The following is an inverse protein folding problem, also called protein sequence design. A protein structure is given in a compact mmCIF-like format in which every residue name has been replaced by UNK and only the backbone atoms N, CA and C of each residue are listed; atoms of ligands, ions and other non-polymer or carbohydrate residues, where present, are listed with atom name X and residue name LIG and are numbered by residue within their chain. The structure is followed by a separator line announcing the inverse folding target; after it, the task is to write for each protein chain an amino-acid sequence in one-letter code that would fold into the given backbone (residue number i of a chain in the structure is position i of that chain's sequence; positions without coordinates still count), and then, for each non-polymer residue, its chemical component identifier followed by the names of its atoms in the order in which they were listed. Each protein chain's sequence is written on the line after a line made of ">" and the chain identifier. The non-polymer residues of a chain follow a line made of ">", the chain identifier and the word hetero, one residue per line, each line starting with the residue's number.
data_IF_160654375975
#
_entry.id   IF_160654375975
#
_cell.length_a   1.000
_cell.length_b   1.000
_cell.length_c   1.000
_cell.angle_alpha   90.00
_cell.angle_beta   90.00
_cell.angle_gamma   90.00
#
_symmetry.space_group_name_H-M   'P 1'
#
loop_
_entity.id
_entity.type
_entity.pdbx_description
1 polymer ?
#
# COMPACT_ATOMS: atom_id res chain seq x y z
N UNK A 1 17.72 -24.43 -18.71
CA UNK A 1 19.06 -25.81 -19.77
C UNK A 1 17.87 -25.85 -20.79
N UNK A 2 18.11 -25.06 -21.49
CA UNK A 2 18.38 -25.52 -23.64
C UNK A 2 19.44 -24.52 -24.09
N UNK A 3 20.01 -25.56 -24.98
CA UNK A 3 21.63 -24.69 -25.29
C UNK A 3 21.09 -24.38 -26.62
N UNK A 4 22.14 -23.37 -26.95
CA UNK A 4 22.79 -22.93 -28.12
C UNK A 4 21.94 -23.03 -29.67
N UNK A 5 21.99 -22.94 -30.77
CA UNK A 5 22.44 -22.91 -31.68
C UNK A 5 22.96 -21.31 -32.12
N UNK A 6 23.87 -21.59 -32.68
CA UNK A 6 24.99 -20.72 -33.60
C UNK A 6 25.49 -20.93 -35.00
N UNK A 7 25.71 -20.29 -36.28
CA UNK A 7 26.31 -20.91 -37.07
C UNK A 7 25.60 -21.12 -38.54
N UNK A 8 25.46 -21.03 -39.75
CA UNK A 8 26.17 -20.01 -40.88
C UNK A 8 25.42 -19.47 -40.98
N UNK A 9 26.05 -18.24 -42.33
CA UNK A 9 26.54 -18.08 -43.35
C UNK A 9 26.85 -16.77 -43.59
N UNK A 10 28.55 -16.78 -43.64
CA UNK A 10 29.07 -15.61 -44.49
C UNK A 10 29.13 -15.75 -46.34
N UNK A 11 28.37 -14.83 -46.85
CA UNK A 11 28.64 -13.89 -47.99
C UNK A 11 28.40 -12.55 -48.75
N UNK A 12 29.54 -12.22 -49.06
CA UNK A 12 29.58 -11.05 -49.81
C UNK A 12 29.79 -9.88 -49.07
N UNK A 13 30.77 -9.07 -49.13
CA UNK A 13 31.30 -7.83 -49.29
C UNK A 13 31.73 -8.23 -51.58
N UNK A 14 30.68 -6.93 -52.03
CA UNK A 14 31.47 -5.72 -52.83
C UNK A 14 30.49 -5.65 -53.36
N UNK A 15 29.94 -4.04 -54.00
CA UNK A 15 29.73 -3.37 -54.96
C UNK A 15 29.46 -1.58 -54.35
N UNK A 16 29.79 -0.60 -54.50
CA UNK A 16 29.50 0.48 -54.89
C UNK A 16 28.95 1.40 -54.45
N UNK A 17 28.70 2.39 -54.40
CA UNK A 17 27.56 3.66 -54.83
C UNK A 17 26.58 4.35 -53.97
N UNK A 18 26.86 4.86 -53.61
CA UNK A 18 25.96 5.33 -52.40
C UNK A 18 23.94 5.93 -52.88
N UNK A 19 23.40 5.05 -52.28
CA UNK A 19 21.90 5.79 -52.35
C UNK A 19 21.66 6.65 -51.17
N UNK A 20 21.40 7.46 -50.90
CA UNK A 20 20.69 8.40 -49.49
C UNK A 20 19.35 7.17 -49.21
N UNK A 21 19.53 6.66 -48.15
CA UNK A 21 19.17 5.09 -47.69
C UNK A 21 17.36 6.30 -46.88
N UNK A 22 16.70 6.49 -48.32
CA UNK A 22 15.18 6.62 -48.07
C UNK A 22 14.90 5.08 -46.79
N UNK A 23 14.22 5.92 -45.60
CA UNK A 23 13.82 4.47 -44.45
C UNK A 23 13.20 3.51 -45.05
N UNK A 24 13.29 2.57 -45.32
CA UNK A 24 12.24 1.38 -45.57
C UNK A 24 11.11 1.07 -45.01
N UNK A 25 10.12 0.89 -45.45
CA UNK A 25 8.72 0.48 -44.88
C UNK A 25 8.94 -0.37 -43.52
N UNK A 26 10.23 -0.80 -43.60
CA UNK A 26 10.66 -1.59 -42.41
C UNK A 26 10.70 -0.91 -41.03
N UNK A 27 11.51 -0.01 -41.48
CA UNK A 27 12.23 1.23 -40.38
C UNK A 27 10.72 1.72 -39.74
N UNK A 28 10.07 1.77 -40.35
CA UNK A 28 8.67 2.80 -40.17
C UNK A 28 8.12 1.76 -38.91
N UNK A 29 7.72 0.47 -39.74
CA UNK A 29 7.35 -0.38 -38.47
C UNK A 29 7.99 -0.46 -37.56
N UNK A 30 9.32 -0.69 -37.39
CA UNK A 30 9.87 -0.82 -36.28
C UNK A 30 10.33 0.73 -35.46
N UNK A 31 10.01 1.54 -35.95
CA UNK A 31 9.77 3.40 -35.10
C UNK A 31 8.27 2.88 -34.46
N UNK A 32 7.36 2.60 -35.29
CA UNK A 32 6.12 2.43 -34.55
C UNK A 32 5.87 1.68 -33.78
N UNK A 33 7.05 0.42 -33.56
CA UNK A 33 6.74 -0.34 -32.46
C UNK A 33 7.74 0.04 -31.21
N UNK A 34 8.53 0.67 -31.92
CA UNK A 34 9.19 1.33 -30.17
C UNK A 34 8.31 2.31 -29.62
N UNK A 35 7.80 2.89 -30.72
CA UNK A 35 6.33 3.71 -29.98
C UNK A 35 5.80 3.17 -29.23
N UNK A 36 5.39 2.20 -29.38
CA UNK A 36 4.59 1.24 -28.70
C UNK A 36 4.71 0.50 -27.46
N UNK A 37 6.26 0.63 -27.65
CA UNK A 37 6.69 -0.60 -26.87
C UNK A 37 6.88 0.56 -25.48
N UNK A 38 7.55 1.87 -25.96
CA UNK A 38 7.53 3.23 -24.75
C UNK A 38 6.45 3.56 -24.20
N UNK A 39 5.38 3.62 -24.70
CA UNK A 39 4.09 3.74 -24.58
C UNK A 39 3.52 2.54 -23.55
N UNK A 40 3.56 1.33 -23.71
CA UNK A 40 3.36 0.41 -22.51
C UNK A 40 4.02 0.27 -21.26
N UNK A 41 5.37 0.29 -22.00
CA UNK A 41 6.20 0.59 -20.91
C UNK A 41 5.94 1.51 -19.52
N UNK A 42 5.59 3.02 -20.25
CA UNK A 42 4.66 4.03 -19.47
C UNK A 42 3.98 3.65 -18.62
N UNK A 43 2.63 2.88 -19.50
CA UNK A 43 1.49 2.48 -18.84
C UNK A 43 1.57 1.52 -17.70
N UNK A 44 2.14 0.64 -18.03
CA UNK A 44 2.98 -0.19 -16.70
C UNK A 44 3.38 0.32 -15.50
N UNK A 45 4.68 1.06 -15.76
CA UNK A 45 5.05 1.97 -14.76
C UNK A 45 3.92 2.75 -13.77
N UNK A 46 2.96 3.30 -14.38
CA UNK A 46 2.19 4.11 -14.04
C UNK A 46 0.82 2.83 -12.98
N UNK A 47 0.68 1.96 -13.55
CA UNK A 47 -0.23 0.92 -12.99
C UNK A 47 0.73 0.45 -11.74
N UNK A 48 1.98 -0.16 -11.95
CA UNK A 48 2.74 -0.68 -10.95
C UNK A 48 2.61 0.66 -9.82
N UNK A 49 2.62 2.22 -10.02
CA UNK A 49 2.75 3.06 -9.22
C UNK A 49 1.38 2.92 -8.60
N UNK A 50 0.19 3.13 -9.28
CA UNK A 50 -1.50 2.78 -8.32
C UNK A 50 -1.14 1.72 -7.70
N UNK A 51 -1.11 0.26 -8.18
CA UNK A 51 -0.82 -0.99 -7.19
C UNK A 51 -0.59 -0.41 -6.08
N UNK A 52 0.33 0.27 -5.69
CA UNK A 52 1.87 0.43 -5.02
C UNK A 52 1.12 1.55 -3.89
N UNK A 53 0.59 2.24 -4.67
CA UNK A 53 -0.30 3.32 -3.60
C UNK A 53 -1.49 2.69 -3.28
N UNK A 54 -2.25 2.08 -3.97
CA UNK A 54 -3.53 1.36 -3.15
C UNK A 54 -2.82 0.12 -2.38
N UNK A 55 -2.13 -0.60 -2.34
CA UNK A 55 -1.41 -1.47 -1.43
C UNK A 55 -1.22 -1.07 -0.44
N UNK A 56 -0.49 0.34 -0.07
CA UNK A 56 -0.10 1.74 0.84
C UNK A 56 -1.70 1.67 1.87
N UNK A 57 -3.11 1.99 0.89
CA UNK A 57 -4.03 2.16 1.26
C UNK A 57 -4.63 1.26 2.06
N UNK A 58 -4.68 -0.03 1.76
CA UNK A 58 -5.43 -0.94 2.31
C UNK A 58 -4.27 -1.75 3.98
N UNK A 59 -3.14 -1.64 3.19
CA UNK A 59 -2.22 -1.38 4.59
C UNK A 59 -2.87 -0.93 5.90
N UNK A 60 -2.94 0.46 5.26
CA UNK A 60 -3.13 2.10 6.30
C UNK A 60 -4.67 1.65 6.82
N UNK A 61 -5.54 1.53 5.68
CA UNK A 61 -7.35 1.10 6.46
C UNK A 61 -7.10 -0.08 7.53
N UNK A 62 -6.46 -0.99 6.83
CA UNK A 62 -6.40 -2.42 7.78
C UNK A 62 -5.91 -2.23 9.38
N UNK A 63 -4.41 -1.30 9.43
CA UNK A 63 -4.01 -0.68 10.39
C UNK A 63 -4.85 -0.31 11.48
N UNK A 64 -5.69 0.57 10.92
CA UNK A 64 -6.37 1.86 10.93
C UNK A 64 -7.57 1.14 12.23
N UNK A 65 -8.69 0.01 11.30
CA UNK A 65 -9.66 -0.43 11.85
C UNK A 65 -9.20 -1.71 12.97
N UNK A 66 -7.76 -2.32 12.55
CA UNK A 66 -7.37 -3.02 13.81
C UNK A 66 -7.01 -2.42 15.22
N UNK A 67 -6.23 -1.32 15.14
CA UNK A 67 -5.89 -0.18 15.95
C UNK A 67 -7.42 0.25 17.02
N UNK A 68 -7.79 0.57 16.41
CA UNK A 68 -9.02 1.40 16.94
C UNK A 68 -10.05 0.22 17.70
N UNK A 69 -10.35 -0.82 16.71
CA UNK A 69 -10.72 -2.21 17.64
C UNK A 69 -9.99 -2.42 18.47
N UNK A 70 -8.54 -2.64 18.82
CA UNK A 70 -8.08 -2.72 19.88
C UNK A 70 -8.17 -1.58 21.07
N UNK A 71 -7.95 -0.38 20.61
CA UNK A 71 -8.20 1.08 21.30
C UNK A 71 -9.59 0.74 22.50
N UNK A 72 -10.54 0.39 21.38
CA UNK A 72 -12.12 0.38 21.94
C UNK A 72 -12.27 -0.82 23.10
N UNK A 73 -11.77 -1.64 23.04
CA UNK A 73 -11.79 -3.05 23.54
C UNK A 73 -10.87 -2.27 25.05
N UNK A 74 -10.04 -2.01 24.95
CA UNK A 74 -9.00 -1.40 26.02
C UNK A 74 -9.66 -0.70 26.95
N UNK A 75 -10.25 0.47 26.29
CA UNK A 75 -11.35 1.36 26.98
C UNK A 75 -12.67 1.06 27.56
N UNK A 76 -13.53 -0.29 26.70
CA UNK A 76 -14.32 -1.08 27.43
C UNK A 76 -14.30 -1.62 28.75
N UNK A 77 -13.08 -2.52 28.54
CA UNK A 77 -12.86 -3.56 29.76
C UNK A 77 -11.93 -2.82 30.32
N UNK A 78 -11.37 -1.37 30.43
CA UNK A 78 -11.02 -0.50 31.55
C UNK A 78 -12.24 -0.18 32.43
N UNK A 79 -13.47 0.02 31.76
CA UNK A 79 -14.81 0.91 32.34
C UNK A 79 -15.38 -0.32 33.31
N UNK A 80 -15.35 -1.79 32.67
CA UNK A 80 -15.77 -2.73 33.44
C UNK A 80 -14.69 -3.08 34.60
N UNK A 81 -13.61 -3.20 34.37
CA UNK A 81 -12.89 -3.03 35.73
C UNK A 81 -13.22 -1.96 36.83
N UNK A 82 -13.39 -0.47 36.55
CA UNK A 82 -13.73 0.94 37.17
C UNK A 82 -15.10 0.10 37.73
N UNK A 83 -16.13 -0.68 36.94
CA UNK A 83 -17.58 -0.75 37.88
C UNK A 83 -17.18 -2.13 39.08
N UNK A 84 -16.54 -3.14 38.48
CA UNK A 84 -15.98 -4.12 39.37
C UNK A 84 -15.49 -3.55 40.95
N UNK A 85 -14.89 -2.40 40.56
CA UNK A 85 -13.91 -1.99 42.17
C UNK A 85 -15.21 -1.16 42.55
N UNK A 86 -15.82 0.26 41.82
CA UNK A 86 -16.94 0.33 43.21
C UNK A 86 -17.74 -0.45 43.33
N UNK A 87 -18.12 -1.53 42.58
CA UNK A 87 -19.00 -2.30 43.14
C UNK A 87 -18.75 -3.52 44.25
N UNK A 88 -17.60 -3.67 44.76
CA UNK A 88 -16.97 -3.91 45.44
C UNK A 88 -16.89 -5.81 45.23
N UNK A 89 -17.07 -6.06 44.04
CA UNK A 89 -17.30 -7.84 43.93
C UNK A 89 -17.26 -7.68 41.71
N UNK A 90 -17.05 -8.66 41.77
CA UNK A 90 -16.83 -9.34 40.02
C UNK A 90 -18.17 -9.19 39.43
N UNK A 91 -18.88 -8.34 38.54
CA UNK A 91 -19.75 -8.29 38.28
C UNK A 91 -19.60 -8.50 36.59
N UNK A 92 -18.57 -7.78 35.96
CA UNK A 92 -17.73 -8.21 34.66
C UNK A 92 -16.37 -9.52 34.83
N UNK A 93 -16.62 -9.62 34.07
CA UNK A 93 -15.61 -10.88 33.26
C UNK A 93 -14.47 -9.86 33.76
N UNK A 94 -12.96 -10.92 33.91
CA UNK A 94 -11.44 -10.00 33.80
C UNK A 94 -11.23 -9.39 32.78
N UNK A 95 -10.51 -8.51 32.34
CA UNK A 95 -10.02 -7.78 30.95
C UNK A 95 -9.17 -9.15 30.05
N UNK A 96 -9.55 -9.14 28.84
CA UNK A 96 -8.84 -10.41 27.80
C UNK A 96 -8.11 -9.24 27.18
N UNK A 97 -6.66 -9.49 27.10
CA UNK A 97 -6.27 -8.94 26.04
C UNK A 97 -6.62 -9.51 24.51
N UNK A 98 -6.85 -8.22 24.09
CA UNK A 98 -6.78 -8.32 22.10
C UNK A 98 -5.73 -7.77 21.85
N UNK A 99 -5.23 -9.15 20.74
CA UNK A 99 -4.42 -8.85 19.70
C UNK A 99 -4.83 -7.50 18.67
N UNK A 100 -3.64 -6.80 18.62
CA UNK A 100 -3.75 -6.24 17.00
C UNK A 100 -2.90 -5.80 16.22
N UNK A 101 -2.02 -6.97 16.45
CA UNK A 101 -1.17 -7.78 15.28
C UNK A 101 0.05 -6.39 14.91
N UNK A 102 0.63 -6.08 15.51
CA UNK A 102 1.51 -4.73 15.84
C UNK A 102 0.30 -3.48 15.23
N UNK A 103 -0.43 -3.20 14.64
CA UNK A 103 -1.53 -2.32 13.85
C UNK A 103 -1.12 -0.72 14.68
N UNK A 104 -1.62 -1.14 16.16
CA UNK A 104 -1.48 0.23 16.58
C UNK A 104 -0.38 0.98 16.50
N UNK A 105 1.05 -0.08 17.03
CA UNK A 105 2.36 -0.06 16.86
C UNK A 105 2.31 0.81 15.35
N UNK A 106 2.03 0.43 14.38
CA UNK A 106 2.33 0.82 12.83
C UNK A 106 2.08 2.40 12.47
N UNK A 107 1.10 2.26 13.90
CA UNK A 107 0.10 4.00 13.45
C UNK A 107 0.88 4.90 14.68
N UNK A 108 1.57 4.80 15.10
CA UNK A 108 2.89 5.06 16.34
C UNK A 108 1.68 5.10 17.72
N UNK A 109 0.59 4.73 17.60
CA UNK A 109 -0.45 4.67 18.97
C UNK A 109 -0.15 4.02 19.95
N UNK A 110 0.15 4.16 20.97
CA UNK A 110 0.41 3.75 23.01
C UNK A 110 -0.63 3.13 22.93
N UNK A 111 -1.03 2.15 23.24
CA UNK A 111 -2.38 1.02 23.55
C UNK A 111 -2.27 1.69 24.75
N UNK A 112 -3.44 1.33 25.71
CA UNK A 112 -3.94 1.43 27.30
C UNK A 112 -4.34 0.07 27.73
N UNK A 113 -4.25 -1.05 27.84
CA UNK A 113 -5.09 -2.40 28.08
C UNK A 113 -4.98 -2.32 29.94
N UNK A 114 -4.12 -1.54 30.70
CA UNK A 114 -3.73 -1.83 31.75
C UNK A 114 -4.67 -0.68 32.54
N UNK A 115 -4.70 0.34 32.14
CA UNK A 115 -4.87 1.84 32.51
C UNK A 115 -6.78 2.00 33.18
N UNK A 116 -6.81 1.99 34.06
CA UNK A 116 -7.58 2.03 35.10
C UNK A 116 -7.81 3.17 36.14
N UNK A 117 -8.48 4.13 35.84
CA UNK A 117 -9.74 4.13 35.06
C UNK A 117 -9.54 4.58 33.46
N UNK A 118 -10.13 4.18 32.83
CA UNK A 118 -9.71 4.26 31.14
C UNK A 118 -9.33 5.76 30.36
N UNK A 119 -8.28 6.26 29.86
CA UNK A 119 -8.40 7.58 29.13
C UNK A 119 -8.76 8.11 27.70
N UNK A 120 -9.09 8.82 27.02
CA UNK A 120 -9.65 8.98 25.43
C UNK A 120 -8.01 9.14 24.60
N UNK A 121 -7.00 9.15 25.41
CA UNK A 121 -5.57 9.64 24.76
C UNK A 121 -5.22 9.07 23.56
N UNK A 122 -5.61 7.42 23.35
CA UNK A 122 -4.95 6.46 22.32
C UNK A 122 -6.33 7.45 21.30
N UNK A 123 -7.90 7.44 21.15
CA UNK A 123 -8.05 8.42 20.78
C UNK A 123 -8.17 9.27 19.60
N UNK A 124 -7.58 10.72 20.85
CA UNK A 124 -6.89 11.38 20.04
C UNK A 124 -5.96 11.15 19.46
N UNK A 125 -4.90 10.47 20.04
CA UNK A 125 -3.65 10.29 18.81
C UNK A 125 -4.32 9.77 17.27
N UNK A 126 -5.10 8.52 17.22
CA UNK A 126 -6.38 8.14 16.16
C UNK A 126 -6.95 9.85 15.34
N UNK A 127 -7.73 10.65 16.26
CA UNK A 127 -8.10 11.65 15.49
C UNK A 127 -7.34 12.46 15.08
N UNK A 128 -6.03 13.14 15.20
CA UNK A 128 -4.98 13.59 14.60
C UNK A 128 -4.20 12.93 13.42
N UNK A 129 -4.54 11.23 13.47
CA UNK A 129 -3.70 10.86 12.22
C UNK A 129 -4.43 10.89 11.13
N UNK A 130 -6.11 10.99 11.45
CA UNK A 130 -7.14 10.79 10.74
C UNK A 130 -6.97 12.15 9.54
N UNK A 131 -7.19 13.50 10.96
CA UNK A 131 -7.24 14.82 10.80
C UNK A 131 -6.14 15.43 9.71
N UNK A 132 -4.71 15.08 9.95
CA UNK A 132 -3.73 14.96 9.42
C UNK A 132 -3.43 14.91 7.85
N UNK A 133 -3.84 13.47 7.52
CA UNK A 133 -4.02 13.22 6.15
C UNK A 133 -5.07 13.19 5.03
N UNK A 134 -6.12 14.05 5.32
CA UNK A 134 -6.67 14.92 4.42
C UNK A 134 -6.59 16.41 3.95
N UNK A 135 -5.92 15.78 2.75
CA UNK A 135 -6.46 16.56 1.28
C UNK A 135 -7.89 16.25 1.05
N UNK A 136 -9.14 16.71 1.35
CA UNK A 136 -10.15 16.68 0.55
C UNK A 136 -9.74 17.14 -0.92
N UNK A 137 -9.38 16.09 -1.63
CA UNK A 137 -9.51 16.14 -3.29
C UNK A 137 -10.53 15.99 -3.63
N UNK A 138 -11.75 16.94 -4.53
CA UNK A 138 -13.11 16.47 -4.65
C UNK A 138 -12.50 15.36 -5.72
N UNK A 139 -13.31 14.09 -5.62
CA UNK A 139 -13.55 13.38 -6.52
C UNK A 139 -14.39 13.97 -7.73
N UNK A 140 -14.21 14.07 -8.60
CA UNK A 140 -14.25 14.33 -9.76
C UNK A 140 -14.21 13.36 -11.02
N UNK A 141 -15.65 12.70 -10.69
CA UNK A 141 -15.89 11.34 -11.60
C UNK A 141 -15.92 12.14 -13.12
N UNK A 142 -15.60 11.80 -14.12
CA UNK A 142 -16.13 11.81 -15.72
C UNK A 142 -17.51 11.75 -15.79
#
# INVERSE_FOLDING_TARGET
>A
MIRALAVFVTAFATLAAGTASAATPTDKKIAALQKQTAALQKQVKALQKTVKDLDGFADFTYALGTCQTAITADALQGTWAVVNQVAGRAIFPAAVNIPDDGACNALRISRQPTVVPPTISPFSALAVLLTSRVPVEPLVFP
#
